data_IF_295391582312
#
_entry.id   IF_295391582312
#
_cell.length_a   1.000
_cell.length_b   1.000
_cell.length_c   1.000
_cell.angle_alpha   90.00
_cell.angle_beta   90.00
_cell.angle_gamma   90.00
#
_symmetry.space_group_name_H-M   'P 1'
#
loop_
_entity.id
_entity.type
_entity.pdbx_description
1 polymer ?
#
# COMPACT_ATOMS: atom_id res chain seq x y z
N UNK A 1 9.40 -0.78 -17.24
CA UNK A 1 8.00 -0.42 -17.02
C UNK A 1 8.00 0.46 -15.59
N UNK A 2 7.74 1.81 -15.89
CA UNK A 2 7.46 2.70 -14.40
C UNK A 2 6.22 2.49 -13.85
N UNK A 3 6.18 1.65 -12.86
CA UNK A 3 4.79 2.02 -12.15
C UNK A 3 4.80 2.58 -10.68
N UNK A 4 3.85 3.93 -10.48
CA UNK A 4 4.07 4.29 -9.15
C UNK A 4 3.01 3.61 -8.43
N UNK A 5 3.13 2.81 -7.40
CA UNK A 5 2.37 2.14 -6.60
C UNK A 5 1.70 2.93 -5.79
N UNK A 6 0.67 2.69 -5.58
CA UNK A 6 -0.47 3.43 -4.32
C UNK A 6 0.21 3.68 -3.20
N UNK A 7 -0.17 4.72 -2.10
CA UNK A 7 0.36 4.79 -0.48
C UNK A 7 -0.32 4.09 0.09
N UNK A 8 0.11 3.80 1.21
CA UNK A 8 -0.85 3.34 2.31
C UNK A 8 -2.06 4.86 2.72
N UNK A 9 -1.28 6.44 2.28
CA UNK A 9 -2.13 7.04 2.56
C UNK A 9 -2.43 7.17 1.13
N UNK A 10 -3.58 7.14 0.30
CA UNK A 10 -3.82 7.91 -0.75
C UNK A 10 -4.32 8.86 -0.49
N UNK A 11 -3.56 10.40 -0.90
CA UNK A 11 -4.42 11.55 -0.85
C UNK A 11 -5.83 10.98 -1.33
N UNK A 12 -7.08 10.78 -1.32
CA UNK A 12 -8.35 10.98 -1.85
C UNK A 12 -8.21 11.28 -3.11
N UNK A 13 -7.92 10.68 -3.93
CA UNK A 13 -7.78 11.57 -5.58
C UNK A 13 -9.43 11.56 -5.68
N UNK A 14 -10.39 11.32 -5.46
CA UNK A 14 -11.70 11.26 -5.75
C UNK A 14 -11.76 12.80 -4.94
N UNK A 15 -11.31 13.28 -4.24
CA UNK A 15 -11.73 14.52 -3.51
C UNK A 15 -11.68 15.29 -4.16
N UNK A 16 -9.63 15.51 -4.27
CA UNK A 16 -9.40 16.47 -5.72
C UNK A 16 -10.17 16.72 -6.83
N UNK A 17 -10.72 15.73 -7.58
CA UNK A 17 -11.78 15.54 -8.95
C UNK A 17 -13.56 15.04 -8.66
N UNK A 18 -13.31 15.81 -7.33
CA UNK A 18 -15.07 15.06 -6.68
C UNK A 18 -16.01 15.40 -8.02
N UNK A 19 -15.68 16.80 -7.82
CA UNK A 19 -17.30 17.26 -8.88
C UNK A 19 -16.99 17.05 -10.20
N UNK A 20 -15.83 16.87 -10.63
CA UNK A 20 -15.90 16.37 -12.46
C UNK A 20 -16.33 14.62 -12.25
N UNK A 21 -15.82 13.81 -11.38
CA UNK A 21 -15.89 12.39 -11.61
C UNK A 21 -18.05 12.92 -11.01
N UNK A 22 -18.01 12.87 -10.34
CA UNK A 22 -19.47 12.69 -9.60
C UNK A 22 -20.46 13.53 -11.12
N UNK A 23 -19.99 14.35 -11.87
CA UNK A 23 -20.87 14.90 -13.03
C UNK A 23 -21.01 13.99 -14.04
N UNK A 24 -19.83 12.98 -14.07
CA UNK A 24 -19.75 11.96 -15.28
C UNK A 24 -20.77 10.35 -14.75
N UNK A 25 -21.08 11.10 -13.44
CA UNK A 25 -22.44 9.97 -13.01
C UNK A 25 -21.28 8.46 -12.02
N UNK A 26 -20.21 9.14 -11.23
CA UNK A 26 -19.41 8.10 -10.47
C UNK A 26 -19.85 8.03 -8.88
N UNK A 27 -20.34 7.54 -8.72
CA UNK A 27 -20.62 7.60 -7.21
C UNK A 27 -19.02 6.81 -6.32
N UNK A 28 -18.38 8.48 -5.95
CA UNK A 28 -17.07 8.68 -5.17
C UNK A 28 -17.03 7.81 -4.15
N UNK A 29 -18.08 7.69 -3.38
CA UNK A 29 -18.45 7.79 -1.98
C UNK A 29 -18.26 5.83 -1.96
N UNK A 30 -18.81 4.86 -2.87
CA UNK A 30 -18.56 3.36 -3.65
C UNK A 30 -17.16 3.33 -3.54
N UNK A 31 -16.83 3.99 -4.60
CA UNK A 31 -15.26 3.99 -5.04
C UNK A 31 -14.72 4.31 -3.78
N UNK A 32 -14.22 5.00 -3.14
CA UNK A 32 -13.08 5.52 -2.17
C UNK A 32 -13.25 4.70 -1.10
N UNK A 33 -13.95 3.44 -1.15
CA UNK A 33 -13.80 2.18 -0.19
C UNK A 33 -13.19 1.18 -0.64
N UNK A 34 -13.17 0.94 -2.25
CA UNK A 34 -11.86 0.25 -2.66
C UNK A 34 -10.82 0.56 -3.26
N UNK A 35 -10.41 1.88 -2.91
CA UNK A 35 -8.91 2.01 -3.16
C UNK A 35 -7.96 1.51 -1.89
N UNK A 36 -6.60 0.78 -2.83
CA UNK A 36 -5.77 0.45 -1.90
C UNK A 36 -5.31 1.51 -0.61
N UNK A 37 -5.24 1.57 0.42
CA UNK A 37 -5.22 2.78 1.54
C UNK A 37 -6.36 3.38 1.73
N UNK A 38 -7.20 2.83 1.58
CA UNK A 38 -8.68 3.27 1.95
C UNK A 38 -8.68 3.67 3.25
N UNK A 39 -8.53 4.50 3.55
CA UNK A 39 -8.95 5.27 4.93
C UNK A 39 -10.44 5.31 5.34
N UNK A 40 -11.37 5.40 4.58
CA UNK A 40 -12.56 5.20 4.78
C UNK A 40 -13.02 3.86 4.78
N UNK A 41 -12.80 2.89 4.06
CA UNK A 41 -13.11 1.49 4.45
C UNK A 41 -12.93 1.28 5.93
N UNK A 42 -12.13 1.45 6.84
CA UNK A 42 -11.54 1.39 8.35
C UNK A 42 -12.07 2.71 9.03
N UNK A 43 -12.78 3.34 8.74
CA UNK A 43 -13.53 3.88 9.57
C UNK A 43 -13.25 3.99 11.19
N UNK A 44 -14.08 2.43 11.50
CA UNK A 44 -13.73 2.45 13.07
C UNK A 44 -12.25 2.09 13.02
N UNK A 45 -10.99 1.97 12.30
CA UNK A 45 -9.89 1.92 12.83
C UNK A 45 -9.07 1.75 12.19
N UNK A 46 -7.92 2.72 11.67
CA UNK A 46 -7.44 3.56 10.58
C UNK A 46 -6.08 2.56 10.37
N UNK A 47 -5.91 1.74 11.22
CA UNK A 47 -4.40 1.01 11.19
C UNK A 47 -4.69 -0.55 10.47
N UNK A 48 -5.91 -0.67 10.40
CA UNK A 48 -6.42 -1.32 9.78
C UNK A 48 -6.02 -1.42 7.88
N UNK A 49 -6.11 -0.60 7.57
CA UNK A 49 -5.28 0.28 6.27
C UNK A 49 -3.91 -0.13 6.11
N UNK A 50 -3.16 -0.57 6.88
CA UNK A 50 -1.88 -0.93 7.16
C UNK A 50 -1.38 -2.52 6.39
N UNK A 51 -3.04 -3.34 7.07
CA UNK A 51 -2.04 -4.37 7.34
C UNK A 51 -2.97 -4.51 5.60
N UNK A 52 -3.96 -4.13 4.96
CA UNK A 52 -5.04 -4.07 3.83
C UNK A 52 -3.87 -3.49 2.60
N UNK A 53 -3.41 -2.51 3.21
CA UNK A 53 -2.12 -2.32 1.73
C UNK A 53 -1.22 -3.22 1.80
N UNK A 54 -0.74 -3.93 2.63
CA UNK A 54 0.96 -4.89 2.57
C UNK A 54 0.33 -6.28 1.99
N UNK A 55 -1.20 -6.04 2.08
CA UNK A 55 -1.36 -7.55 1.14
C UNK A 55 -2.24 -7.15 -0.18
N UNK A 56 -2.16 -6.08 -0.66
CA UNK A 56 -3.17 -5.66 -2.01
C UNK A 56 -1.69 -5.12 -2.33
N UNK A 57 -0.44 -5.01 -2.03
CA UNK A 57 0.90 -4.91 -2.60
C UNK A 57 1.20 -6.00 -2.96
N UNK A 58 1.09 -6.94 -2.10
CA UNK A 58 1.58 -8.17 -2.20
C UNK A 58 0.90 -9.07 -3.31
N UNK A 59 -0.57 -9.09 -3.53
CA UNK A 59 -1.13 -9.27 -4.93
C UNK A 59 -0.96 -8.28 -6.25
N UNK A 60 -0.30 -7.56 -5.74
CA UNK A 60 -0.15 -5.78 -6.94
C UNK A 60 1.43 -7.11 -7.68
N UNK A 61 2.49 -6.92 -6.52
CA UNK A 61 4.10 -7.49 -6.94
C UNK A 61 3.50 -9.01 -7.41
N UNK A 62 2.63 -10.08 -6.70
CA UNK A 62 2.29 -11.15 -7.58
C UNK A 62 2.15 -11.27 -9.04
N UNK A 63 1.42 -9.81 -9.02
CA UNK A 63 0.87 -10.13 -10.34
C UNK A 63 1.69 -9.57 -11.18
N UNK A 64 2.54 -8.74 -10.93
CA UNK A 64 4.00 -7.89 -11.68
C UNK A 64 4.65 -9.14 -12.18
N UNK A 65 5.08 -10.07 -11.18
CA UNK A 65 5.97 -10.70 -11.60
C UNK A 65 5.60 -12.23 -12.64
N UNK A 66 4.08 -12.53 -12.10
CA UNK A 66 3.58 -13.21 -13.43
C UNK A 66 3.82 -12.63 -14.89
N UNK A 67 3.25 -11.70 -15.30
CA UNK A 67 3.21 -11.03 -16.41
C UNK A 67 4.68 -10.66 -16.88
N UNK A 68 5.55 -10.47 -16.09
CA UNK A 68 6.97 -10.31 -16.34
C UNK A 68 7.71 -11.06 -16.97
N UNK A 69 8.70 -10.97 -17.74
CA UNK A 69 9.24 -11.97 -17.55
C UNK A 69 10.49 -11.93 -16.82
N UNK A 70 11.52 -13.27 -16.86
CA UNK A 70 12.54 -13.52 -15.99
C UNK A 70 13.11 -12.46 -16.37
N UNK A 71 14.26 -12.17 -14.88
CA UNK A 71 14.92 -10.73 -15.04
C UNK A 71 14.85 -9.48 -15.49
N UNK A 72 13.08 -9.00 -15.59
CA UNK A 72 13.02 -7.95 -15.83
C UNK A 72 13.27 -7.26 -14.96
N UNK A 73 13.64 -5.58 -15.76
CA UNK A 73 13.81 -4.66 -14.63
C UNK A 73 12.55 -3.81 -14.38
N UNK A 74 12.03 -3.98 -12.85
CA UNK A 74 11.16 -3.56 -12.04
C UNK A 74 11.60 -1.97 -11.47
N UNK A 75 10.57 -0.84 -12.01
CA UNK A 75 11.23 0.43 -11.34
C UNK A 75 10.19 1.06 -10.27
N UNK A 76 9.95 0.93 -9.30
CA UNK A 76 8.83 1.71 -8.28
C UNK A 76 9.29 2.85 -7.77
N UNK A 77 8.66 4.34 -7.45
CA UNK A 77 8.48 4.88 -7.42
C UNK A 77 7.54 5.61 -6.30
N UNK A 78 8.11 5.56 -5.15
CA UNK A 78 7.10 4.97 -3.92
C UNK A 78 7.92 6.30 -2.99
N UNK A 79 6.32 6.74 -2.77
CA UNK A 79 6.83 8.23 -1.67
C UNK A 79 6.81 7.90 -0.20
N UNK A 80 8.18 8.47 0.30
CA UNK A 80 8.49 8.66 1.50
C UNK A 80 7.86 7.97 2.73
N UNK A 81 6.84 8.05 2.95
CA UNK A 81 6.48 8.23 4.55
C UNK A 81 4.95 8.04 4.02
N UNK A 82 4.27 7.44 4.47
CA UNK A 82 2.34 7.63 4.76
C UNK A 82 2.75 7.42 6.27
N UNK A 83 1.39 8.57 7.21
CA UNK A 83 0.99 8.92 8.25
C UNK A 83 -0.41 8.01 8.62
N UNK A 84 -0.68 7.27 9.24
CA UNK A 84 -1.89 7.16 10.33
C UNK A 84 -2.12 7.72 11.94
N UNK A 85 -3.29 8.50 11.97
CA UNK A 85 -3.00 8.62 13.41
C UNK A 85 -1.88 9.16 14.14
N UNK A 86 -0.82 9.79 13.55
CA UNK A 86 0.42 10.27 13.91
C UNK A 86 1.27 9.49 13.85
N UNK A 87 1.72 8.26 13.34
CA UNK A 87 2.42 6.96 13.48
C UNK A 87 2.89 6.92 11.83
N UNK A 88 4.11 7.35 12.07
CA UNK A 88 4.81 7.23 10.33
C UNK A 88 5.04 5.27 10.24
N UNK A 89 4.92 5.21 8.74
CA UNK A 89 5.06 4.10 8.31
C UNK A 89 6.08 4.34 6.87
N UNK A 90 7.30 3.81 6.66
CA UNK A 90 7.76 3.55 5.66
C UNK A 90 7.48 2.97 4.56
N UNK A 91 6.74 3.59 3.33
CA UNK A 91 6.10 2.99 2.53
C UNK A 91 7.30 1.76 1.40
N UNK A 92 8.66 2.62 1.30
CA UNK A 92 9.41 1.97 0.43
C UNK A 92 10.13 1.03 1.37
N UNK A 93 10.35 0.80 2.40
CA UNK A 93 10.76 -0.46 3.41
C UNK A 93 9.57 -1.53 3.60
N UNK A 94 8.24 -1.16 3.09
CA UNK A 94 7.38 -2.01 3.48
C UNK A 94 7.33 -2.40 1.96
N UNK A 95 7.26 -2.12 1.26
CA UNK A 95 7.49 -2.89 -0.22
C UNK A 95 8.63 -3.51 -0.34
N UNK A 96 9.22 -3.11 -0.30
CA UNK A 96 10.74 -3.53 -0.72
C UNK A 96 10.82 -5.27 0.28
N UNK A 97 10.35 -4.95 1.90
CA UNK A 97 10.18 -6.09 2.21
C UNK A 97 9.62 -7.22 1.70
N UNK A 98 8.35 -7.21 1.38
CA UNK A 98 7.20 -7.77 0.99
C UNK A 98 7.80 -8.64 -0.52
N UNK A 99 8.59 -7.59 -1.26
CA UNK A 99 9.20 -8.26 -2.34
C UNK A 99 10.52 -8.86 -2.80
N UNK A 100 11.31 -9.32 -1.39
CA UNK A 100 12.36 -9.54 -1.50
C UNK A 100 11.74 -10.85 -0.22
N UNK A 101 11.25 -10.75 0.65
CA UNK A 101 11.46 -11.80 1.68
C UNK A 101 10.20 -12.88 1.31
N UNK A 102 9.14 -12.49 0.22
CA UNK A 102 8.46 -13.65 -0.68
C UNK A 102 9.47 -14.02 -1.53
N UNK A 103 10.51 -13.73 -2.05
CA UNK A 103 10.86 -14.05 -3.10
C UNK A 103 10.70 -13.89 -4.66
N UNK A 104 9.94 -12.74 -4.55
CA UNK A 104 9.07 -12.50 -5.92
C UNK A 104 10.63 -12.08 -6.90
N UNK A 105 11.48 -11.45 -6.42
CA UNK A 105 12.48 -9.95 -6.44
C UNK A 105 13.64 -10.09 -5.60
N UNK A 106 14.63 -9.93 -6.66
CA UNK A 106 15.62 -9.74 -6.21
C UNK A 106 16.17 -8.20 -6.42
N UNK A 107 16.69 -7.16 -5.38
CA UNK A 107 16.63 -5.91 -5.11
C UNK A 107 18.17 -5.60 -5.84
N UNK A 108 18.20 -4.54 -6.47
CA UNK A 108 19.12 -4.08 -7.32
C UNK A 108 19.36 -2.81 -7.08
N UNK A 109 18.81 -2.08 -6.47
CA UNK A 109 19.01 -0.50 -5.88
C UNK A 109 18.15 0.24 -5.25
N UNK A 110 18.02 1.33 -4.46
CA UNK A 110 17.07 1.81 -3.95
C UNK A 110 17.73 3.66 -4.18
N UNK A 111 16.95 4.55 -4.59
CA UNK A 111 17.87 5.88 -4.64
C UNK A 111 16.49 6.37 -4.28
N UNK A 112 17.23 7.71 -3.76
CA UNK A 112 16.30 8.72 -2.72
C UNK A 112 15.91 9.97 -3.91
N UNK A 113 15.15 10.95 -3.87
CA UNK A 113 14.38 11.73 -5.10
C UNK A 113 14.14 12.72 -3.78
N UNK A 114 14.59 13.95 -3.76
CA UNK A 114 14.11 15.31 -3.80
C UNK A 114 13.63 16.24 -4.64
N UNK A 115 12.19 16.87 -4.58
CA UNK A 115 12.20 17.99 -5.40
C UNK A 115 11.19 19.16 -5.33
N UNK A 116 10.59 20.37 -5.30
CA UNK A 116 10.06 20.95 -5.49
C UNK A 116 8.66 21.21 -5.97
N UNK A 117 7.71 20.99 -5.99
CA UNK A 117 6.36 20.64 -6.49
C UNK A 117 6.09 22.20 -6.83
N UNK A 118 4.92 22.51 -7.98
CA UNK A 118 4.61 23.93 -8.57
C UNK A 118 3.98 24.49 -7.94
N UNK A 119 3.64 23.97 -5.80
CA UNK A 119 3.42 24.84 -4.41
C UNK A 119 4.43 25.11 -3.74
N UNK A 120 5.52 24.82 -4.36
CA UNK A 120 6.82 25.01 -3.07
C UNK A 120 7.13 24.35 -2.42
N UNK A 121 6.41 23.05 -2.30
CA UNK A 121 6.31 21.95 -1.05
C UNK A 121 7.16 21.09 -1.60
N UNK A 122 7.98 20.80 -0.66
CA UNK A 122 9.38 19.21 -0.82
C UNK A 122 8.65 18.20 -1.07
N UNK A 123 8.63 17.16 -2.21
CA UNK A 123 7.80 16.59 -2.25
C UNK A 123 9.51 15.19 -2.18
N UNK A 124 9.25 14.04 -1.47
CA UNK A 124 10.46 13.03 -1.05
C UNK A 124 10.05 11.57 -1.88
N UNK A 125 10.95 10.98 -2.96
CA UNK A 125 10.40 9.84 -2.98
C UNK A 125 11.55 8.83 -2.92
N UNK A 126 11.12 7.50 -3.04
CA UNK A 126 12.26 6.52 -3.28
C UNK A 126 11.87 5.84 -4.34
N UNK A 127 12.83 5.66 -5.50
CA UNK A 127 13.23 5.21 -6.13
C UNK A 127 13.84 3.17 -6.06
N UNK A 128 12.90 2.67 -6.07
CA UNK A 128 13.06 0.97 -5.65
C UNK A 128 13.11 0.41 -7.25
N UNK A 129 14.45 -0.50 -7.58
CA UNK A 129 14.70 -1.39 -8.52
C UNK A 129 15.16 -2.57 -8.36
N UNK A 130 14.10 -3.68 -9.06
CA UNK A 130 14.18 -4.97 -9.20
C UNK A 130 14.44 -5.64 -10.16
N UNK A 131 14.75 -7.21 -9.68
CA UNK A 131 15.11 -7.92 -10.71
C UNK A 131 14.03 -9.09 -10.92
N UNK A 132 12.68 -9.62 -11.34
CA UNK A 132 11.78 -10.15 -11.47
C UNK A 132 12.59 -12.07 -11.17
N UNK A 133 12.34 -12.40 -10.29
CA UNK A 133 13.14 -13.37 -9.81
C UNK A 133 11.66 -14.94 -10.83
N UNK A 134 10.64 -14.34 -11.10
CA UNK A 134 9.67 -15.27 -11.68
C UNK A 134 9.33 -17.00 -11.00
N UNK A 135 9.60 -16.71 -9.78
CA UNK A 135 9.29 -17.77 -8.66
C UNK A 135 7.89 -18.59 -8.72
N UNK A 136 7.60 -19.40 -8.46
CA UNK A 136 6.36 -20.32 -9.07
C UNK A 136 6.15 -20.31 -7.17
N UNK A 137 4.94 -19.26 -7.03
CA UNK A 137 4.51 -19.22 -5.57
C UNK A 137 2.87 -19.41 -5.67
N UNK A 138 2.46 -19.75 -4.02
CA UNK A 138 1.50 -19.78 -3.85
C UNK A 138 1.00 -18.62 -3.17
N UNK A 139 -0.08 -17.77 -3.11
CA UNK A 139 -0.87 -17.03 -2.96
C UNK A 139 -0.87 -16.66 -1.38
N UNK A 140 -0.92 -17.80 -0.62
CA UNK A 140 -1.05 -18.01 0.59
C UNK A 140 0.44 -18.27 1.33
N UNK A 141 1.52 -18.34 0.93
CA UNK A 141 3.19 -17.74 1.38
C UNK A 141 3.72 -16.56 0.97
N UNK A 142 2.83 -15.74 -0.09
CA UNK A 142 2.88 -14.31 -0.21
C UNK A 142 2.22 -13.42 1.14
N UNK A 143 0.83 -14.43 0.88
CA UNK A 143 0.44 -13.57 2.25
C UNK A 143 0.79 -13.91 3.65
N UNK A 144 1.49 -15.10 3.85
CA UNK A 144 1.97 -14.75 4.74
C UNK A 144 3.35 -14.12 5.51
N UNK A 145 4.02 -13.80 4.37
CA UNK A 145 5.19 -12.66 4.01
C UNK A 145 4.23 -11.32 4.38
N UNK A 146 3.32 -11.13 3.66
CA UNK A 146 2.50 -9.67 3.78
C UNK A 146 2.22 -9.47 5.39
N UNK A 147 1.53 -10.51 5.85
CA UNK A 147 1.10 -10.42 7.31
C UNK A 147 2.07 -10.16 8.52
N UNK A 148 2.99 -10.84 7.91
CA UNK A 148 4.33 -10.85 8.99
C UNK A 148 4.98 -8.90 8.83
N UNK A 149 5.06 -9.27 8.02
CA UNK A 149 5.51 -7.30 7.53
C UNK A 149 4.62 -6.37 7.97
N UNK A 150 3.42 -6.51 8.00
CA UNK A 150 1.97 -5.66 8.33
C UNK A 150 1.82 -5.42 9.85
N UNK A 151 2.23 -6.80 10.57
CA UNK A 151 2.16 -6.76 12.24
C UNK A 151 3.81 -6.23 12.53
N UNK A 152 4.70 -6.38 12.17
CA UNK A 152 6.14 -5.47 12.28
C UNK A 152 5.98 -4.20 11.94
N UNK A 153 5.71 -4.09 10.87
CA UNK A 153 5.24 -2.64 10.80
C UNK A 153 3.97 -1.37 11.69
N UNK A 154 3.23 -2.48 12.62
CA UNK A 154 2.39 -2.23 13.42
C UNK A 154 3.02 -2.02 14.48
N UNK A 155 3.74 -3.22 14.88
CA UNK A 155 4.55 -2.85 16.05
C UNK A 155 5.77 -2.02 16.39
N UNK A 156 6.22 -1.51 15.30
CA UNK A 156 6.94 -0.34 15.24
C UNK A 156 6.76 0.69 15.75
N UNK A 157 5.23 1.44 15.90
CA UNK A 157 4.52 2.13 15.77
C UNK A 157 4.26 2.14 17.39
N UNK A 158 4.11 1.41 18.18
CA UNK A 158 3.72 1.19 19.53
C UNK A 158 4.32 2.31 20.21
N UNK A 159 5.73 2.74 19.83
CA UNK A 159 7.06 3.75 20.44
C UNK A 159 6.63 5.20 20.08
N UNK A 160 5.83 5.17 19.46
CA UNK A 160 5.32 6.63 18.42
C UNK A 160 4.01 6.66 18.73
N UNK A 161 2.96 6.11 19.13
CA UNK A 161 1.59 6.03 18.56
C UNK A 161 1.06 6.80 20.26
N UNK A 162 0.22 8.09 20.01
CA UNK A 162 -0.03 8.75 20.96
C UNK A 162 -1.53 7.83 22.34
N UNK A 163 -1.28 7.93 23.14
CA UNK A 163 -2.11 7.22 24.13
C UNK A 163 -3.66 6.71 23.67
N UNK A 164 -3.97 7.88 23.18
CA UNK A 164 -5.96 8.11 22.68
C UNK A 164 -5.99 7.05 21.39
N UNK A 165 -4.69 6.56 20.38
CA UNK A 165 -4.61 5.75 20.16
C UNK A 165 -3.89 4.46 20.14
N UNK A 166 -3.01 4.51 21.07
CA UNK A 166 -2.23 2.82 21.16
C UNK A 166 -3.44 1.46 21.41
N UNK A 167 -5.13 1.82 21.67
CA UNK A 167 -5.92 0.78 21.74
C UNK A 167 -6.03 0.74 20.48
N UNK A 168 -6.04 1.31 19.63
CA UNK A 168 -6.76 1.09 17.95
C UNK A 168 -5.39 0.41 17.69
N UNK A 169 -4.32 0.84 17.64
CA UNK A 169 -3.10 0.10 17.18
C UNK A 169 -2.80 -1.12 17.40
N UNK A 170 -3.29 -1.04 18.88
CA UNK A 170 -2.97 -2.75 19.60
C UNK A 170 -4.10 -4.00 19.08
N UNK A 171 -5.32 -3.44 19.06
CA UNK A 171 -6.34 -4.28 18.42
C UNK A 171 -6.33 -4.34 16.80
N UNK A 172 -5.28 -3.47 16.28
CA UNK A 172 -4.90 -4.10 14.61
C UNK A 172 -4.12 -4.86 14.65
N UNK A 173 -2.98 -4.93 15.32
CA UNK A 173 -2.09 -5.66 15.44
C UNK A 173 -2.82 -7.40 15.75
N UNK A 174 -3.60 -7.19 16.93
CA UNK A 174 -3.95 -8.41 16.99
C UNK A 174 -5.11 -9.45 15.81
N UNK A 175 -5.56 -8.03 15.04
CA UNK A 175 -6.45 -8.53 14.30
C UNK A 175 -5.41 -8.86 12.79
N UNK A 176 -4.25 -8.41 12.55
CA UNK A 176 -3.25 -8.73 11.55
C UNK A 176 -4.19 -10.23 10.68
N UNK A 177 -3.75 -11.40 11.92
CA UNK A 177 -4.41 -12.56 10.85
C UNK A 177 -5.77 -12.88 10.44
N UNK A 178 -6.72 -11.93 11.03
CA UNK A 178 -7.74 -12.13 9.98
C UNK A 178 -8.73 -11.43 9.77
N UNK A 179 -7.85 -9.90 9.28
CA UNK A 179 -8.14 -8.69 8.56
C UNK A 179 -7.87 -9.20 6.91
N UNK A 180 -9.40 -9.18 6.21
CA UNK A 180 -9.11 -8.92 4.75
C UNK A 180 -8.44 -8.30 4.14
N UNK A 181 -7.97 -8.13 2.54
CA UNK A 181 -8.15 -7.49 1.78
C UNK A 181 -8.95 -6.09 1.47
N UNK A 182 -8.12 -4.86 0.78
CA UNK A 182 -9.34 -3.66 0.70
C UNK A 182 -10.44 -4.81 -0.19
N UNK A 183 -11.81 -4.26 -0.34
CA UNK A 183 -12.92 -4.66 -0.90
C UNK A 183 -13.25 -3.93 -2.79
N UNK A 184 -12.89 -5.47 -2.95
CA UNK A 184 -12.92 -5.17 -4.67
C UNK A 184 -14.37 -4.16 -4.70
N UNK A 185 -14.57 -3.50 -5.64
CA UNK A 185 -15.86 -2.73 -6.28
C UNK A 185 -15.94 -4.01 -7.68
N UNK A 186 -17.23 -4.34 -7.00
CA UNK A 186 -17.64 -5.20 -8.20
C UNK A 186 -19.21 -4.04 -9.13
N UNK A 187 -18.45 -3.84 -10.30
CA UNK A 187 -19.51 -2.88 -11.21
C UNK A 187 -20.48 -4.24 -11.96
N UNK A 188 -21.75 -4.20 -11.15
CA UNK A 188 -22.25 -5.26 -12.32
C UNK A 188 -23.28 -4.10 -12.66
N UNK A 189 -22.82 -3.89 -14.28
CA UNK A 189 -24.12 -2.78 -15.08
C UNK A 189 -24.77 -3.66 -14.83
N UNK A 190 -26.04 -2.33 -14.14
CA UNK A 190 -27.50 -2.71 -13.92
C UNK A 190 -27.92 -2.31 -15.87
N UNK A 191 -27.61 -3.58 -16.42
CA UNK A 191 -28.27 -3.60 -17.63
C UNK A 191 -29.86 -4.17 -17.92
#
# INVERSE_FOLDING_TARGET
MNNSIPYINVFNYHQNYRKSAELLGWDLLKIAKSEIGSNRANRGNRFYTVVQYCLDIADTLKELSRVCKKDARLVFVVGYESNVLGVPFDNANIIEKIAIESGLYRKVLRQKRTFKNKFGKIIREDLINFYNLKPELTIESIDAVAREIAMNALKNGISVVSSQNYKSLENAIRKVPYLERTPKLNFSPDI
#
